data_IF_389811519210
#
_entry.id   IF_389811519210
#
_cell.length_a   1.000
_cell.length_b   1.000
_cell.length_c   1.000
_cell.angle_alpha   90.00
_cell.angle_beta   90.00
_cell.angle_gamma   90.00
#
_symmetry.space_group_name_H-M   'P 1'
#
loop_
_entity.id
_entity.type
_entity.pdbx_description
1 polymer ?
#
# COMPACT_ATOMS: atom_id res chain seq x y z
N UNK A 1 27.44 8.91 10.04
CA UNK A 1 27.68 8.93 8.71
C UNK A 1 26.23 7.52 8.62
N UNK A 2 25.18 7.19 8.01
CA UNK A 2 24.57 6.18 7.59
C UNK A 2 25.13 5.49 6.52
N UNK A 3 25.35 4.26 6.56
CA UNK A 3 26.06 3.62 5.18
C UNK A 3 24.71 3.78 4.28
N UNK A 4 24.98 4.78 2.96
CA UNK A 4 24.54 4.76 2.21
C UNK A 4 24.36 3.25 1.65
N UNK A 5 22.79 1.99 1.19
CA UNK A 5 22.60 1.01 0.98
C UNK A 5 22.92 1.14 -0.64
N UNK A 6 23.33 0.14 -1.08
CA UNK A 6 24.21 0.22 -2.52
C UNK A 6 23.02 -0.21 -3.53
N UNK A 7 23.15 -0.11 -4.73
CA UNK A 7 21.69 -0.26 -5.77
C UNK A 7 21.31 -1.56 -5.80
N UNK A 8 22.57 -2.64 -5.80
CA UNK A 8 22.34 -3.97 -5.54
C UNK A 8 21.27 -4.35 -3.90
N UNK A 9 21.77 -4.15 -3.40
CA UNK A 9 21.30 -4.10 -1.62
C UNK A 9 19.36 -3.94 -1.62
N UNK A 10 19.35 -2.15 -2.21
CA UNK A 10 18.12 -1.95 -2.63
C UNK A 10 17.20 -2.79 -3.28
N UNK A 11 17.99 -3.31 -4.70
CA UNK A 11 16.93 -4.50 -5.41
C UNK A 11 16.69 -5.68 -5.13
N UNK A 12 17.86 -6.19 -3.98
CA UNK A 12 17.44 -7.24 -3.03
C UNK A 12 16.53 -7.57 -2.61
N UNK A 13 16.07 -6.09 -1.82
CA UNK A 13 15.52 -6.17 -0.78
C UNK A 13 13.73 -5.57 -1.36
N UNK A 14 14.13 -4.98 -2.44
CA UNK A 14 12.46 -4.98 -3.79
C UNK A 14 11.99 -6.38 -4.00
N UNK A 15 13.14 -7.27 -4.33
CA UNK A 15 12.70 -8.68 -4.83
C UNK A 15 12.10 -9.39 -3.41
N UNK A 16 12.66 -9.05 -2.22
CA UNK A 16 12.43 -10.10 -1.46
C UNK A 16 10.81 -9.66 -0.68
N UNK A 17 10.94 -8.04 -0.88
CA UNK A 17 9.48 -7.17 -0.49
C UNK A 17 8.17 -7.73 -1.56
N UNK A 18 8.78 -7.92 -2.91
CA UNK A 18 8.08 -8.42 -3.96
C UNK A 18 7.63 -9.94 -4.28
N UNK A 19 8.47 -10.81 -3.90
CA UNK A 19 7.99 -11.94 -3.52
C UNK A 19 7.39 -12.81 -1.91
N UNK A 20 7.40 -11.68 -1.21
CA UNK A 20 6.31 -12.32 0.23
C UNK A 20 4.76 -11.69 0.14
N UNK A 21 5.17 -10.29 -0.81
CA UNK A 21 4.03 -9.83 -1.01
C UNK A 21 2.64 -10.44 -2.40
N UNK A 22 3.69 -10.97 -3.19
CA UNK A 22 3.44 -11.55 -4.31
C UNK A 22 2.76 -13.01 -3.78
N UNK A 23 3.18 -13.93 -2.91
CA UNK A 23 3.11 -15.18 -2.71
C UNK A 23 1.64 -15.22 -1.38
N UNK A 24 1.57 -13.77 -0.77
CA UNK A 24 0.62 -13.41 -0.03
C UNK A 24 -0.57 -13.36 -0.87
N UNK A 25 -0.64 -12.50 -1.75
CA UNK A 25 -1.87 -11.56 -2.45
C UNK A 25 -2.23 -12.40 -3.65
N UNK A 26 -1.37 -12.90 -4.35
CA UNK A 26 -1.37 -14.00 -5.84
C UNK A 26 -3.38 -14.75 -5.44
N UNK A 27 -3.66 -14.97 -6.74
CA UNK A 27 -4.95 -15.55 -6.49
C UNK A 27 -6.00 -14.95 -5.63
N UNK A 28 -5.79 -13.69 -5.17
CA UNK A 28 -7.05 -12.55 -4.58
C UNK A 28 -7.29 -11.52 -5.49
N UNK A 29 -8.20 -11.22 -5.05
CA UNK A 29 -9.05 -10.04 -5.55
C UNK A 29 -8.20 -8.51 -5.16
N UNK A 30 -7.00 -8.72 -4.29
CA UNK A 30 -6.57 -7.78 -3.43
C UNK A 30 -5.79 -6.73 -4.00
N UNK A 31 -4.73 -7.31 -5.20
CA UNK A 31 -4.11 -6.85 -6.18
C UNK A 31 -4.77 -5.75 -7.43
N UNK A 32 -6.28 -6.40 -7.49
CA UNK A 32 -6.80 -5.79 -8.46
C UNK A 32 -7.78 -4.69 -7.46
N UNK A 33 -8.28 -4.58 -6.28
CA UNK A 33 -9.11 -3.86 -6.03
C UNK A 33 -8.12 -2.46 -5.46
N UNK A 34 -6.72 -2.65 -4.72
CA UNK A 34 -5.80 -1.68 -4.60
C UNK A 34 -5.80 -0.84 -5.99
N UNK A 35 -5.59 -1.26 -7.07
CA UNK A 35 -4.95 -0.72 -7.97
C UNK A 35 -6.45 0.20 -8.82
N UNK A 36 -7.59 -0.37 -8.62
CA UNK A 36 -8.96 -0.36 -8.67
C UNK A 36 -8.89 1.33 -7.74
N UNK A 37 -8.84 1.54 -5.97
CA UNK A 37 -9.08 2.21 -5.40
C UNK A 37 -7.47 3.68 -5.66
N UNK A 38 -6.56 3.49 -5.94
CA UNK A 38 -5.61 4.11 -6.25
C UNK A 38 -5.51 4.79 -7.32
N UNK A 39 -5.53 3.97 -8.87
CA UNK A 39 -5.73 4.71 -10.21
C UNK A 39 -6.95 5.53 -10.11
N UNK A 40 -8.28 4.73 -10.14
CA UNK A 40 -9.31 5.79 -10.14
C UNK A 40 -9.34 6.68 -9.70
N UNK A 41 -8.95 7.49 -8.88
CA UNK A 41 -9.15 8.50 -8.24
C UNK A 41 -7.98 9.54 -8.34
N UNK A 42 -7.04 8.62 -8.61
CA UNK A 42 -5.70 9.55 -8.73
C UNK A 42 -6.26 9.83 -10.89
N UNK A 43 -6.50 9.20 -11.57
CA UNK A 43 -7.52 9.60 -13.16
C UNK A 43 -8.63 10.59 -12.94
N UNK A 44 -9.45 10.77 -12.01
CA UNK A 44 -10.08 11.99 -11.72
C UNK A 44 -9.47 13.14 -11.57
N UNK A 45 -8.66 13.02 -10.06
CA UNK A 45 -7.80 14.39 -10.40
C UNK A 45 -6.86 14.62 -11.52
N UNK A 46 -6.36 13.96 -12.01
CA UNK A 46 -5.55 14.44 -13.11
C UNK A 46 -6.66 15.26 -14.65
N UNK A 47 -7.80 14.54 -14.40
CA UNK A 47 -8.99 14.75 -15.17
C UNK A 47 -9.40 16.29 -14.73
N UNK A 48 -9.61 16.90 -13.89
CA UNK A 48 -10.49 17.59 -13.09
C UNK A 48 -9.26 18.68 -13.07
N UNK A 49 -7.21 18.34 -12.94
CA UNK A 49 -6.76 19.69 -13.05
C UNK A 49 -6.17 19.79 -14.44
N UNK A 50 -6.10 19.19 -15.44
CA UNK A 50 -6.16 19.39 -16.34
C UNK A 50 -6.56 20.14 -17.62
N UNK A 51 -8.44 19.60 -17.20
CA UNK A 51 -9.56 19.76 -17.81
C UNK A 51 -9.39 21.49 -16.99
N UNK A 52 -8.92 22.18 -15.73
CA UNK A 52 -9.44 23.76 -15.65
C UNK A 52 -8.10 24.43 -16.50
N UNK A 53 -6.76 23.42 -16.88
CA UNK A 53 -5.74 24.07 -17.42
C UNK A 53 -5.94 24.12 -18.40
N UNK A 54 -6.36 23.26 -19.56
CA UNK A 54 -6.67 23.32 -21.09
C UNK A 54 -7.81 24.31 -21.19
N UNK A 55 -8.94 24.62 -20.05
CA UNK A 55 -10.20 25.65 -20.09
C UNK A 55 -9.04 27.13 -20.72
N UNK A 56 -8.23 27.09 -19.46
CA UNK A 56 -7.49 28.54 -19.87
C UNK A 56 -6.44 28.77 -20.87
N UNK A 57 -6.06 27.54 -21.79
CA UNK A 57 -4.87 28.07 -22.71
C UNK A 57 -5.25 28.71 -23.24
N UNK A 58 -4.15 29.72 -24.42
CA UNK A 58 -4.84 30.36 -25.17
C UNK A 58 -3.19 30.64 -26.01
N UNK A 59 -2.62 29.48 -26.46
CA UNK A 59 -1.85 28.96 -27.32
C UNK A 59 -2.04 29.21 -28.55
N UNK A 60 -3.25 29.47 -29.30
CA UNK A 60 -3.79 29.94 -30.41
C UNK A 60 -4.57 30.72 -30.96
N UNK A 61 -4.54 31.58 -29.74
CA UNK A 61 -5.06 32.85 -29.81
C UNK A 61 -4.60 33.64 -30.94
N UNK A 62 -4.44 34.62 -31.64
CA UNK A 62 -4.40 35.38 -32.90
C UNK A 62 -3.76 37.34 -32.22
N UNK A 63 -3.22 37.24 -32.76
CA UNK A 63 -2.41 38.64 -32.59
C UNK A 63 -3.42 39.82 -33.13
N UNK A 64 -3.57 40.69 -32.49
CA UNK A 64 -3.78 42.15 -31.86
C UNK A 64 -2.68 43.08 -32.04
N UNK A 65 -3.28 44.33 -31.95
CA UNK A 65 -2.73 45.80 -31.66
C UNK A 65 -3.44 46.04 -30.20
N UNK A 66 -3.19 46.01 -29.51
CA UNK A 66 -3.62 46.32 -27.70
C UNK A 66 -2.87 47.67 -27.17
N UNK A 67 -3.63 48.64 -26.69
CA UNK A 67 -3.45 49.51 -25.91
C UNK A 67 -3.21 49.48 -24.68
N UNK A 68 -1.98 49.92 -23.81
CA UNK A 68 -2.00 49.70 -22.13
C UNK A 68 -3.00 50.96 -21.26
N UNK A 69 -4.35 50.58 -21.27
CA UNK A 69 -4.87 51.95 -20.28
C UNK A 69 -4.41 52.12 -19.05
N UNK A 70 -4.12 51.02 -18.15
CA UNK A 70 -3.96 51.52 -16.63
C UNK A 70 -2.53 50.13 -16.33
N UNK A 71 -1.55 50.26 -15.51
CA UNK A 71 -0.95 49.05 -14.73
C UNK A 71 -0.98 49.37 -13.10
N UNK A 72 -0.69 48.45 -12.42
CA UNK A 72 -0.97 48.37 -10.84
C UNK A 72 -0.51 47.46 -10.15
N UNK A 73 -0.95 47.12 -9.04
CA UNK A 73 0.14 45.88 -8.22
C UNK A 73 -1.57 45.91 -6.93
N UNK A 74 -1.84 44.66 -7.13
CA UNK A 74 -2.64 43.78 -6.27
C UNK A 74 -2.66 43.40 -5.02
N UNK A 75 -3.07 43.36 -4.17
CA UNK A 75 -2.41 42.87 -2.73
C UNK A 75 -3.32 41.22 -2.47
N UNK A 76 -4.27 41.11 -3.66
CA UNK A 76 -4.89 39.68 -3.95
C UNK A 76 -5.19 39.27 -5.29
N UNK A 77 -4.59 38.17 -5.73
CA UNK A 77 -4.80 37.21 -6.86
C UNK A 77 -6.29 36.65 -6.82
N UNK A 78 -7.47 36.91 -7.00
CA UNK A 78 -8.96 35.92 -7.17
C UNK A 78 -8.40 34.81 -8.27
N UNK A 79 -9.00 33.93 -8.30
CA UNK A 79 -9.61 32.92 -9.14
C UNK A 79 -10.80 33.00 -9.32
N UNK A 80 -11.44 33.21 -10.65
CA UNK A 80 -13.37 33.46 -10.98
C UNK A 80 -13.89 31.70 -10.98
N UNK A 81 -12.76 31.00 -10.48
CA UNK A 81 -13.76 29.67 -10.70
C UNK A 81 -14.69 29.22 -9.82
N UNK A 82 -14.95 28.26 -10.17
CA UNK A 82 -16.76 28.12 -9.36
C UNK A 82 -16.54 26.71 -8.04
N UNK A 83 -15.64 26.74 -7.79
CA UNK A 83 -15.32 25.68 -6.90
C UNK A 83 -13.89 26.35 -5.45
N UNK A 84 -15.20 27.20 -4.64
CA UNK A 84 -13.95 27.73 -3.78
C UNK A 84 -12.91 28.96 -4.47
N UNK A 85 -13.55 30.51 -4.43
CA UNK A 85 -13.00 31.81 -4.82
C UNK A 85 -11.68 31.58 -3.59
N UNK A 86 -10.77 30.88 -3.36
CA UNK A 86 -9.27 31.51 -3.05
C UNK A 86 -8.80 32.04 -3.35
N UNK A 87 -8.67 33.57 -3.00
CA UNK A 87 -7.71 34.84 -3.07
C UNK A 87 -6.31 34.37 -2.68
N UNK A 88 -5.44 33.73 -4.08
CA UNK A 88 -4.12 34.00 -3.27
C UNK A 88 -3.65 35.28 -2.30
N UNK A 89 -2.98 35.12 -1.31
CA UNK A 89 -2.64 36.80 -0.71
C UNK A 89 -2.44 36.48 0.86
N UNK A 90 -1.94 37.66 1.70
CA UNK A 90 -1.58 38.84 0.80
C UNK A 90 -0.32 38.89 -0.18
N UNK A 91 0.04 39.10 -1.02
CA UNK A 91 1.00 39.16 -2.08
C UNK A 91 1.08 40.85 -3.00
N UNK A 92 2.20 40.38 -3.82
CA UNK A 92 2.24 41.59 -4.67
C UNK A 92 2.12 41.79 -6.47
N UNK A 93 0.78 41.55 -6.91
CA UNK A 93 0.57 40.94 -8.11
C UNK A 93 0.68 41.57 -9.24
N UNK A 94 1.21 42.10 -10.12
CA UNK A 94 1.07 42.87 -11.41
C UNK A 94 -0.28 43.06 -11.99
N UNK A 95 -0.91 43.99 -12.19
CA UNK A 95 -2.27 44.23 -12.71
C UNK A 95 -2.06 44.93 -13.54
N UNK A 96 -3.05 44.99 -14.67
CA UNK A 96 -3.14 45.66 -16.29
C UNK A 96 -4.11 45.74 -17.41
N UNK A 97 -4.38 46.65 -17.16
CA UNK A 97 -6.11 46.76 -18.36
C UNK A 97 -5.68 47.67 -19.09
N UNK A 98 -6.10 46.63 -20.62
CA UNK A 98 -5.57 46.95 -22.06
C UNK A 98 -6.80 47.30 -22.89
N UNK A 99 -7.11 47.58 -23.95
CA UNK A 99 -7.69 48.12 -25.12
C UNK A 99 -7.88 47.41 -26.16
N UNK A 100 -8.19 46.59 -27.04
CA UNK A 100 -8.11 46.55 -28.42
C UNK A 100 -9.13 46.75 -29.26
N UNK A 101 -9.11 46.80 -30.62
CA UNK A 101 -9.79 47.13 -31.30
C UNK A 101 -10.72 45.96 -32.61
N UNK A 102 -11.40 46.18 -32.43
CA UNK A 102 -12.29 44.48 -33.57
C UNK A 102 -13.25 45.19 -34.01
N UNK A 103 -13.78 45.18 -35.80
CA UNK A 103 -15.06 45.98 -36.34
C UNK A 103 -15.04 47.62 -36.02
N UNK A 104 -14.13 48.41 -35.37
CA UNK A 104 -14.52 49.38 -35.09
C UNK A 104 -15.29 49.49 -33.85
N UNK A 105 -14.98 48.62 -33.11
CA UNK A 105 -15.60 48.23 -31.17
C UNK A 105 -14.05 48.36 -30.65
N UNK A 106 -14.06 50.01 -29.80
CA UNK A 106 -12.46 49.30 -28.69
C UNK A 106 -13.37 48.44 -27.52
N UNK A 107 -12.44 47.27 -27.53
CA UNK A 107 -13.18 46.39 -26.39
C UNK A 107 -11.68 46.20 -25.20
N UNK A 108 -12.26 46.17 -24.02
CA UNK A 108 -11.04 46.04 -22.45
C UNK A 108 -11.40 44.72 -22.16
N UNK A 109 -9.93 45.08 -21.58
CA UNK A 109 -9.97 43.44 -20.69
C UNK A 109 -8.73 43.55 -19.09
N UNK A 110 -9.10 43.31 -18.47
CA UNK A 110 -7.73 42.86 -17.65
C UNK A 110 -6.87 41.50 -17.45
N UNK A 111 -7.44 40.74 -17.91
CA UNK A 111 -7.01 40.03 -18.29
C UNK A 111 -5.45 39.40 -18.94
N UNK A 112 -4.88 40.00 -18.55
CA UNK A 112 -3.66 39.98 -19.69
C UNK A 112 -2.61 38.96 -19.45
N UNK A 113 -2.83 37.96 -18.14
CA UNK A 113 -2.20 36.87 -17.78
C UNK A 113 -3.13 35.97 -16.96
N UNK A 114 -3.12 34.42 -17.37
CA UNK A 114 -4.22 33.54 -16.11
C UNK A 114 -3.73 33.75 -14.91
N UNK A 115 -2.31 33.62 -14.78
CA UNK A 115 -1.55 33.77 -13.03
C UNK A 115 -0.48 34.12 -13.03
N UNK A 116 -0.43 35.40 -13.14
CA UNK A 116 0.41 36.90 -12.29
C UNK A 116 1.41 36.27 -11.19
N UNK A 117 2.49 36.30 -11.56
CA UNK A 117 3.67 36.13 -10.52
C UNK A 117 3.47 37.12 -9.29
N UNK A 118 3.64 36.54 -8.09
CA UNK A 118 3.62 37.07 -6.44
C UNK A 118 4.97 37.47 -6.75
N UNK A 119 5.40 38.98 -6.47
CA UNK A 119 6.43 39.76 -6.11
C UNK A 119 7.20 39.84 -4.71
N UNK A 120 8.15 40.06 -4.78
CA UNK A 120 8.46 40.70 -3.32
C UNK A 120 8.07 41.69 -2.76
N UNK A 121 7.72 42.76 -3.64
CA UNK A 121 6.98 43.95 -3.22
C UNK A 121 6.56 44.59 -4.18
N UNK A 122 5.69 45.56 -4.37
CA UNK A 122 5.43 46.71 -5.16
C UNK A 122 5.87 47.63 -6.45
N UNK A 123 7.23 47.87 -5.90
CA UNK A 123 8.28 48.17 -6.36
C UNK A 123 8.61 47.34 -7.57
N UNK A 124 9.22 45.98 -6.96
CA UNK A 124 8.99 44.91 -7.96
C UNK A 124 8.14 44.68 -8.72
N UNK A 125 7.23 44.26 -8.49
CA UNK A 125 5.59 44.56 -9.82
C UNK A 125 5.65 45.24 -10.72
N UNK A 126 6.07 46.75 -10.39
CA UNK A 126 6.04 47.73 -11.13
C UNK A 126 7.02 47.50 -12.49
N UNK A 127 8.05 47.43 -11.70
CA UNK A 127 9.07 47.15 -12.34
C UNK A 127 9.39 45.60 -13.59
N UNK A 128 8.22 44.90 -12.87
CA UNK A 128 8.33 43.59 -13.52
C UNK A 128 7.49 43.81 -15.01
N UNK A 129 6.35 44.70 -15.00
CA UNK A 129 5.82 45.33 -16.00
C UNK A 129 6.43 46.02 -16.92
N UNK A 130 7.58 47.37 -16.27
CA UNK A 130 8.27 48.24 -17.24
C UNK A 130 9.39 47.34 -18.15
N UNK A 131 9.76 46.67 -17.34
CA UNK A 131 10.85 45.54 -17.72
C UNK A 131 10.20 44.83 -19.26
N UNK A 132 9.25 44.79 -19.15
CA UNK A 132 8.35 43.96 -20.34
C UNK A 132 7.48 44.97 -21.63
N UNK A 133 7.67 46.52 -21.45
CA UNK A 133 7.26 46.92 -21.88
C UNK A 133 5.77 47.15 -21.90
N UNK A 134 5.18 46.95 -20.58
CA UNK A 134 3.67 47.20 -20.26
C UNK A 134 3.42 48.68 -19.52
N UNK A 135 3.44 49.44 -19.95
CA UNK A 135 3.45 51.17 -19.79
C UNK A 135 2.54 52.03 -20.35
N UNK A 136 1.42 52.63 -19.32
CA UNK A 136 0.31 53.24 -19.88
C UNK A 136 0.84 53.95 -21.05
N UNK A 137 0.10 53.54 -21.96
CA UNK A 137 -0.27 54.76 -23.48
C UNK A 137 0.47 53.53 -24.34
N UNK A 138 1.57 52.53 -24.27
CA UNK A 138 2.16 51.81 -25.08
C UNK A 138 1.12 51.27 -25.62
N UNK A 139 1.39 50.85 -27.08
CA UNK A 139 0.84 49.65 -28.62
C UNK A 139 1.90 48.68 -27.54
N UNK A 140 1.14 47.23 -27.64
CA UNK A 140 1.60 46.09 -27.83
C UNK A 140 0.72 44.85 -28.64
N UNK A 141 1.42 43.34 -28.35
CA UNK A 141 0.76 42.76 -28.92
C UNK A 141 -0.16 41.80 -27.94
N UNK A 142 -1.65 42.35 -27.93
CA UNK A 142 -2.30 41.20 -27.94
C UNK A 142 -2.75 40.57 -28.04
N UNK A 143 -3.34 39.82 -27.86
CA UNK A 143 -3.87 38.06 -28.50
C UNK A 143 -5.01 38.13 -28.18
N UNK A 144 -6.06 37.46 -28.74
CA UNK A 144 -8.05 37.56 -28.97
C UNK A 144 -8.04 35.81 -29.30
N UNK A 145 -9.03 35.58 -28.53
CA UNK A 145 -9.79 34.55 -28.51
C UNK A 145 -10.45 34.21 -30.34
N UNK A 146 -10.35 33.04 -31.04
CA UNK A 146 -11.05 33.20 -32.27
C UNK A 146 -12.23 32.70 -32.09
N UNK A 147 -12.98 32.35 -31.34
CA UNK A 147 -14.14 31.60 -30.86
C UNK A 147 -14.85 33.38 -30.00
N UNK A 148 -14.47 33.65 -29.25
CA UNK A 148 -15.15 35.34 -28.80
C UNK A 148 -14.00 36.29 -29.09
N UNK A 149 -13.88 37.02 -29.38
CA UNK A 149 -13.37 38.19 -29.89
C UNK A 149 -13.65 39.49 -28.56
N UNK A 150 -14.16 39.40 -27.69
CA UNK A 150 -14.58 39.82 -26.25
C UNK A 150 -13.59 39.46 -25.24
N UNK A 151 -12.85 38.48 -25.48
CA UNK A 151 -11.61 37.89 -25.00
C UNK A 151 -10.32 38.44 -25.33
N UNK A 152 -9.37 38.59 -24.76
CA UNK A 152 -8.23 39.06 -24.77
C UNK A 152 -7.27 38.57 -23.46
N UNK A 153 -5.80 38.45 -24.32
CA UNK A 153 -4.71 38.37 -23.02
C UNK A 153 -3.79 38.99 -23.75
N UNK A 154 -2.30 39.36 -23.00
CA UNK A 154 -1.37 39.97 -23.46
C UNK A 154 -0.35 38.94 -23.49
N UNK A 155 -0.40 37.95 -22.99
CA UNK A 155 0.63 36.63 -22.60
C UNK A 155 0.18 35.80 -22.80
N UNK A 156 0.65 34.70 -23.64
CA UNK A 156 -0.07 33.47 -24.40
C UNK A 156 0.79 32.59 -23.41
N UNK A 157 0.04 31.25 -23.07
CA UNK A 157 0.43 30.71 -21.97
C UNK A 157 0.07 29.34 -22.49
N UNK A 158 0.28 28.11 -22.63
CA UNK A 158 0.13 26.64 -22.77
C UNK A 158 -0.33 25.87 -21.18
N UNK A 159 -1.10 24.88 -21.52
CA UNK A 159 -1.79 23.98 -20.42
C UNK A 159 -0.58 23.76 -19.80
N UNK A 160 0.38 23.39 -19.82
CA UNK A 160 1.36 22.80 -19.09
C UNK A 160 2.22 24.19 -18.32
N UNK A 161 2.47 25.30 -19.10
CA UNK A 161 3.13 26.51 -17.79
C UNK A 161 1.68 27.42 -16.67
N UNK A 162 0.38 27.00 -17.13
CA UNK A 162 -0.66 27.33 -16.51
C UNK A 162 -0.52 26.38 -15.06
N UNK A 163 -0.38 25.02 -15.39
CA UNK A 163 -0.16 23.87 -14.02
C UNK A 163 1.43 24.23 -13.43
N UNK A 164 1.77 24.23 -13.98
CA UNK A 164 3.72 24.66 -13.19
C UNK A 164 3.21 25.85 -12.36
N UNK A 165 2.57 27.06 -13.29
CA UNK A 165 2.52 28.57 -12.30
C UNK A 165 1.86 28.08 -11.13
N UNK A 166 0.73 27.39 -11.32
CA UNK A 166 0.22 26.86 -9.64
C UNK A 166 0.37 25.92 -9.39
N UNK A 167 1.56 25.08 -9.67
CA UNK A 167 1.85 23.91 -8.49
C UNK A 167 1.35 22.52 -8.68
N UNK A 168 0.31 22.59 -10.09
CA UNK A 168 -0.73 22.14 -9.96
C UNK A 168 0.53 20.18 -10.41
N UNK A 169 1.36 20.57 -11.16
CA UNK A 169 2.62 19.79 -11.89
C UNK A 169 2.94 19.05 -10.89
N UNK A 170 3.44 19.43 -9.48
CA UNK A 170 3.89 18.98 -8.66
C UNK A 170 3.02 17.87 -7.29
N UNK A 171 1.46 18.10 -7.68
CA UNK A 171 0.42 17.73 -6.77
C UNK A 171 0.07 16.31 -7.72
N UNK A 172 0.42 16.25 -8.98
CA UNK A 172 0.36 15.25 -9.99
C UNK A 172 0.91 14.36 -9.70
N UNK A 173 2.33 14.73 -9.53
CA UNK A 173 3.18 13.83 -9.61
C UNK A 173 3.49 13.08 -8.35
N UNK A 174 2.70 13.66 -7.45
CA UNK A 174 2.57 13.56 -5.90
C UNK A 174 1.79 11.79 -6.26
N UNK A 175 0.18 12.65 -6.42
CA UNK A 175 -0.64 11.65 -6.53
C UNK A 175 -0.17 10.62 -7.73
N UNK A 176 0.68 10.34 -8.39
CA UNK A 176 0.96 9.52 -9.83
C UNK A 176 1.96 8.53 -8.97
N UNK A 177 3.23 9.03 -8.32
CA UNK A 177 4.39 7.91 -7.42
C UNK A 177 2.99 7.63 -6.02
N UNK A 178 1.70 7.54 -5.54
CA UNK A 178 1.19 6.98 -4.78
C UNK A 178 0.57 5.89 -5.48
N UNK A 179 0.45 5.58 -6.91
CA UNK A 179 0.44 4.41 -7.96
C UNK A 179 0.99 3.60 -7.74
N UNK A 180 2.27 3.70 -7.46
CA UNK A 180 3.90 2.80 -7.19
C UNK A 180 3.07 1.43 -6.29
N UNK A 181 3.13 1.81 -5.60
CA UNK A 181 2.85 0.25 -4.49
C UNK A 181 2.17 -0.54 -4.82
N UNK A 182 0.61 0.00 -5.15
CA UNK A 182 -0.37 -0.86 -5.86
C UNK A 182 -0.15 -1.23 -6.91
N UNK A 183 0.67 -0.94 -7.73
CA UNK A 183 0.90 -1.62 -9.20
C UNK A 183 1.89 -2.48 -9.00
N UNK A 184 2.87 -2.08 -8.30
CA UNK A 184 3.95 -3.27 -7.92
C UNK A 184 3.71 -4.57 -7.04
N UNK A 185 2.74 -4.09 -6.16
CA UNK A 185 1.98 -5.44 -6.09
C UNK A 185 1.22 -6.04 -7.04
N UNK A 186 0.22 -5.57 -7.82
CA UNK A 186 -0.51 -6.17 -8.97
C UNK A 186 0.41 -7.06 -9.99
N UNK A 187 1.73 -6.84 -10.25
CA UNK A 187 2.53 -6.91 -11.30
C UNK A 187 3.27 -8.39 -10.48
N UNK A 188 3.39 -8.11 -8.86
CA UNK A 188 4.41 -9.08 -8.42
C UNK A 188 3.79 -10.03 -8.46
N UNK A 189 2.27 -10.22 -7.70
CA UNK A 189 1.09 -11.14 -7.54
C UNK A 189 0.83 -11.86 -9.32
N UNK A 190 0.64 -10.98 -9.92
CA UNK A 190 0.85 -11.44 -11.51
C UNK A 190 2.03 -12.32 -11.72
N UNK A 191 2.96 -11.92 -11.76
CA UNK A 191 3.83 -12.71 -12.09
C UNK A 191 4.10 -14.47 -11.38
N UNK A 192 3.62 -14.57 -10.15
CA UNK A 192 3.39 -15.30 -9.27
C UNK A 192 1.69 -16.44 -9.53
N UNK A 193 0.79 -15.33 -10.09
CA UNK A 193 0.10 -16.44 -10.60
C UNK A 193 0.11 -17.41 -12.15
N UNK A 194 0.87 -16.48 -12.78
CA UNK A 194 1.47 -16.94 -14.15
C UNK A 194 2.55 -18.33 -13.63
N UNK A 195 3.05 -18.67 -12.78
CA UNK A 195 3.70 -19.71 -12.23
C UNK A 195 2.34 -20.93 -12.49
N UNK A 196 1.52 -20.82 -12.84
CA UNK A 196 -0.03 -22.23 -12.17
C UNK A 196 -0.11 -22.02 -13.77
N UNK A 197 -0.26 -23.01 -14.26
CA UNK A 197 -1.36 -23.27 -15.87
C UNK A 197 -2.52 -22.27 -15.97
N UNK A 198 -2.81 -21.66 -16.72
CA UNK A 198 -4.02 -20.29 -16.82
C UNK A 198 -5.33 -21.15 -16.73
N UNK A 199 -5.47 -22.60 -17.18
CA UNK A 199 -6.80 -23.38 -16.80
C UNK A 199 -7.00 -23.31 -15.66
N UNK A 200 -6.26 -23.41 -14.51
CA UNK A 200 -6.24 -23.67 -13.10
C UNK A 200 -6.25 -22.32 -12.24
N UNK A 201 -5.81 -21.13 -12.95
CA UNK A 201 -5.55 -20.10 -12.33
C UNK A 201 -7.22 -19.55 -11.97
N UNK A 202 -7.54 -19.56 -10.73
CA UNK A 202 -8.68 -18.41 -10.10
C UNK A 202 -8.37 -17.66 -9.51
N UNK A 203 -9.90 -16.67 -9.55
CA UNK A 203 -9.47 -15.40 -8.47
C UNK A 203 -10.41 -15.55 -6.97
N UNK A 204 -10.03 -15.39 -6.15
CA UNK A 204 -11.16 -15.55 -4.90
C UNK A 204 -10.88 -14.01 -4.27
N UNK A 205 -12.10 -14.13 -3.71
CA UNK A 205 -12.36 -12.98 -2.93
C UNK A 205 -12.18 -13.41 -1.49
N UNK A 206 -11.34 -12.15 -0.70
CA UNK A 206 -11.34 -12.50 0.80
C UNK A 206 -12.45 -12.61 1.42
N UNK A 207 -12.42 -13.44 2.02
CA UNK A 207 -13.76 -13.48 3.30
C UNK A 207 -13.47 -13.01 4.66
N UNK A 208 -14.20 -12.14 4.85
CA UNK A 208 -14.38 -11.88 6.29
C UNK A 208 -15.08 -12.46 7.17
N UNK A 209 -14.13 -12.80 8.03
CA UNK A 209 -14.52 -13.70 9.41
C UNK A 209 -14.40 -12.92 10.61
N UNK A 210 -16.09 -12.83 11.08
CA UNK A 210 -16.37 -11.27 12.42
C UNK A 210 -16.16 -12.65 13.47
N UNK A 211 -16.30 -11.81 14.38
CA UNK A 211 -15.95 -12.47 15.58
C UNK A 211 -15.12 -13.71 15.70
N UNK A 212 -14.39 -13.31 15.40
CA UNK A 212 -13.31 -14.83 15.64
C UNK A 212 -13.35 -15.04 16.67
N UNK A 213 -12.31 -16.57 17.03
CA UNK A 213 -12.61 -17.27 18.51
C UNK A 213 -11.13 -16.23 19.24
N UNK A 214 -11.41 -16.23 20.61
CA UNK A 214 -10.36 -15.75 21.34
C UNK A 214 -10.64 -14.56 21.43
N UNK A 215 -11.23 -13.58 20.66
CA UNK A 215 -11.63 -12.09 20.89
C UNK A 215 -10.42 -11.56 19.73
N UNK A 216 -10.02 -12.42 18.55
CA UNK A 216 -9.16 -12.16 17.92
C UNK A 216 -9.96 -11.09 17.43
N UNK A 217 -9.28 -9.68 16.48
CA UNK A 217 -9.98 -8.92 16.22
C UNK A 217 -10.54 -9.71 14.15
N UNK A 218 -11.79 -9.37 14.11
CA UNK A 218 -12.34 -9.28 13.07
C UNK A 218 -11.17 -9.43 11.43
N UNK A 219 -11.07 -10.53 10.47
CA UNK A 219 -10.27 -9.94 9.40
C UNK A 219 -10.22 -10.57 8.13
N UNK A 220 -10.24 -10.28 7.19
CA UNK A 220 -10.20 -10.72 6.17
C UNK A 220 -9.22 -11.89 5.45
N UNK A 221 -9.84 -12.89 5.24
CA UNK A 221 -9.08 -14.18 5.37
C UNK A 221 -9.03 -14.79 3.94
N UNK A 222 -7.77 -15.41 3.48
CA UNK A 222 -7.46 -16.07 2.35
C UNK A 222 -8.41 -17.59 1.97
N UNK A 223 -9.13 -17.76 1.24
CA UNK A 223 -9.78 -19.19 1.23
C UNK A 223 -8.88 -20.00 1.09
N UNK A 224 -9.87 -21.76 1.30
CA UNK A 224 -7.92 -22.55 1.33
C UNK A 224 -7.62 -22.79 0.17
N UNK A 225 -8.56 -23.07 -0.92
CA UNK A 225 -8.17 -23.14 -2.16
C UNK A 225 -6.91 -22.01 -2.79
N UNK A 226 -7.29 -20.85 -1.99
CA UNK A 226 -6.33 -19.95 -2.62
C UNK A 226 -5.03 -20.13 -2.29
N UNK A 227 -5.45 -20.56 -0.47
CA UNK A 227 -4.00 -20.81 -0.17
C UNK A 227 -3.08 -21.98 -0.39
N UNK A 228 -3.67 -23.17 -0.86
CA UNK A 228 -2.90 -24.21 -1.76
C UNK A 228 -2.07 -23.21 -3.15
N UNK A 229 -3.08 -22.79 -3.86
CA UNK A 229 -2.49 -22.10 -5.46
C UNK A 229 -1.20 -21.02 -4.86
N UNK A 230 -1.67 -20.26 -3.73
CA UNK A 230 -0.59 -19.65 -3.51
C UNK A 230 1.19 -20.56 -2.99
N UNK A 231 0.68 -21.48 -2.24
CA UNK A 231 1.86 -22.61 -1.86
C UNK A 231 2.23 -22.95 -3.03
N UNK A 232 1.52 -23.37 -3.78
CA UNK A 232 2.40 -24.52 -5.32
C UNK A 232 2.97 -23.52 -5.77
N UNK A 233 2.35 -22.28 -6.22
CA UNK A 233 2.69 -21.07 -6.88
C UNK A 233 4.19 -20.60 -6.79
N UNK A 234 4.30 -20.40 -5.76
CA UNK A 234 5.70 -19.92 -4.57
C UNK A 234 6.73 -20.79 -4.55
N UNK A 235 6.08 -22.32 -4.38
CA UNK A 235 7.43 -23.08 -4.65
C UNK A 235 7.77 -23.59 -5.98
N UNK A 236 7.13 -23.22 -7.08
CA UNK A 236 7.55 -23.19 -8.46
C UNK A 236 7.94 -22.47 -8.37
N UNK A 237 8.24 -20.75 -8.17
CA UNK A 237 8.55 -19.71 -8.51
C UNK A 237 10.02 -19.70 -7.49
N UNK A 238 10.27 -20.26 -6.60
CA UNK A 238 11.64 -20.60 -5.88
C UNK A 238 12.36 -21.45 -6.59
N UNK A 239 11.28 -22.62 -6.99
CA UNK A 239 12.95 -23.28 -8.06
C UNK A 239 13.04 -22.73 -8.97
N UNK A 240 12.06 -22.32 -9.91
CA UNK A 240 12.61 -21.10 -10.93
C UNK A 240 13.85 -20.07 -10.79
N UNK A 241 13.94 -20.19 -9.44
CA UNK A 241 14.64 -18.69 -9.25
C UNK A 241 15.86 -19.08 -8.21
N UNK A 242 16.08 -20.14 -7.80
CA UNK A 242 17.67 -21.02 -7.09
C UNK A 242 18.72 -20.49 -7.37
N UNK A 243 18.61 -20.59 -9.26
CA UNK A 243 20.25 -20.47 -9.56
C UNK A 243 20.52 -18.83 -9.68
N UNK A 244 19.70 -17.74 -9.02
CA UNK A 244 20.04 -16.56 -9.05
C UNK A 244 20.39 -15.51 -7.45
N UNK A 245 19.41 -16.67 -6.40
CA UNK A 245 19.50 -16.25 -5.60
C UNK A 245 20.74 -16.58 -4.37
N UNK A 246 20.95 -16.06 -3.32
CA UNK A 246 21.74 -16.06 -2.43
C UNK A 246 21.67 -17.18 -1.43
N UNK A 247 22.23 -18.19 -1.12
CA UNK A 247 21.83 -19.40 0.17
C UNK A 247 20.92 -18.41 0.92
N UNK A 248 20.99 -17.42 1.46
CA UNK A 248 20.23 -16.70 2.37
C UNK A 248 19.03 -16.42 2.32
N UNK A 249 19.06 -15.83 0.81
CA UNK A 249 17.76 -15.58 0.43
C UNK A 249 16.87 -16.75 -0.27
N UNK A 250 17.40 -17.57 -0.29
CA UNK A 250 16.79 -19.12 -0.67
C UNK A 250 15.82 -19.80 0.27
N UNK A 251 16.78 -19.83 1.40
CA UNK A 251 16.49 -20.18 2.91
C UNK A 251 15.67 -19.40 3.83
N UNK A 252 15.48 -17.81 3.84
CA UNK A 252 14.27 -16.65 3.89
C UNK A 252 13.18 -17.19 3.00
N UNK A 253 13.39 -17.35 1.94
CA UNK A 253 11.88 -17.42 0.72
C UNK A 253 11.58 -19.21 1.00
N UNK A 254 12.46 -20.02 1.51
CA UNK A 254 11.70 -21.15 1.66
C UNK A 254 11.08 -21.67 3.35
N UNK A 255 11.96 -20.78 4.15
CA UNK A 255 10.96 -20.73 5.31
C UNK A 255 9.26 -19.95 5.24
N UNK A 256 9.46 -18.81 4.40
CA UNK A 256 8.26 -17.81 4.12
C UNK A 256 6.86 -19.12 3.35
N UNK A 257 7.75 -19.83 2.70
CA UNK A 257 6.86 -20.90 2.06
C UNK A 257 6.29 -22.07 3.09
N UNK A 258 7.56 -22.26 4.30
CA UNK A 258 6.68 -23.75 4.90
C UNK A 258 5.84 -23.16 5.61
N UNK A 259 5.49 -21.61 6.46
CA UNK A 259 4.51 -20.83 6.97
C UNK A 259 3.38 -21.05 6.30
N UNK A 260 3.31 -21.07 5.10
CA UNK A 260 2.01 -21.01 3.64
C UNK A 260 1.37 -22.08 3.84
N UNK A 261 2.58 -22.92 3.79
CA UNK A 261 1.99 -24.65 3.79
C UNK A 261 1.50 -24.94 4.96
N UNK A 262 1.91 -23.72 6.08
CA UNK A 262 0.98 -24.84 7.42
C UNK A 262 -0.28 -24.20 7.85
N UNK A 263 -0.32 -22.81 7.48
CA UNK A 263 -1.54 -22.53 7.31
C UNK A 263 -2.44 -22.72 5.97
N UNK A 264 -2.00 -23.65 5.13
CA UNK A 264 -3.04 -24.59 4.07
C UNK A 264 -3.21 -26.14 4.59
N UNK A 265 -2.46 -26.51 5.37
CA UNK A 265 -2.28 -27.69 5.99
C UNK A 265 -3.79 -27.71 6.71
N UNK A 266 -4.67 -28.35 6.43
CA UNK A 266 -6.14 -28.40 7.12
C UNK A 266 -5.51 -29.76 8.43
N UNK A 267 -6.37 -29.58 9.49
CA UNK A 267 -6.16 -30.64 10.49
C UNK A 267 -7.13 -31.55 9.78
N UNK A 268 -6.95 -33.19 10.25
CA UNK A 268 -7.90 -34.39 9.91
C UNK A 268 -9.46 -33.94 10.60
N UNK A 269 -9.74 -34.26 9.63
CA UNK A 269 -11.41 -33.60 10.41
C UNK A 269 -12.13 -32.90 10.33
N UNK A 270 -10.82 -31.62 9.75
CA UNK A 270 -11.24 -29.89 9.71
C UNK A 270 -11.24 -28.70 10.77
N UNK A 271 -11.90 -28.32 11.34
CA UNK A 271 -11.75 -27.69 12.71
C UNK A 271 -12.54 -28.29 13.65
N UNK A 272 -10.98 -28.04 14.44
CA UNK A 272 -10.96 -29.20 16.15
C UNK A 272 -10.87 -28.07 16.96
N UNK A 273 -11.45 -28.51 18.14
CA UNK A 273 -11.30 -27.93 19.37
C UNK A 273 -10.47 -28.46 20.19
N UNK A 274 -9.27 -27.69 20.67
CA UNK A 274 -8.05 -27.70 21.01
C UNK A 274 -8.47 -27.52 22.92
N UNK A 275 -7.67 -28.22 24.03
CA UNK A 275 -7.62 -27.38 25.47
C UNK A 275 -6.52 -27.12 25.99
N UNK A 276 -6.24 -25.87 25.87
CA UNK A 276 -4.97 -25.70 26.47
C UNK A 276 -4.76 -25.30 28.49
N UNK A 277 -4.03 -26.22 29.11
CA UNK A 277 -4.07 -25.66 30.48
C UNK A 277 -2.71 -24.56 30.57
N UNK A 278 -3.01 -23.08 30.97
CA UNK A 278 -2.18 -22.12 31.10
C UNK A 278 -0.94 -22.68 33.14
N UNK A 279 -0.28 -21.82 32.88
CA UNK A 279 0.31 -21.82 34.55
C UNK A 279 -0.45 -22.10 35.35
N UNK A 280 -1.52 -20.67 35.52
CA UNK A 280 -2.04 -20.58 36.17
C UNK A 280 -3.50 -21.65 36.58
N UNK A 281 -3.30 -23.02 35.98
CA UNK A 281 -3.95 -23.97 35.95
C UNK A 281 -5.70 -23.41 35.38
N UNK A 282 -5.36 -22.18 34.65
CA UNK A 282 -6.62 -22.18 33.75
C UNK A 282 -6.89 -23.22 32.24
N UNK A 283 -7.91 -23.51 32.60
CA UNK A 283 -8.06 -24.22 31.21
C UNK A 283 -8.90 -23.06 29.92
N UNK A 284 -8.32 -23.52 28.89
CA UNK A 284 -9.07 -22.64 27.65
C UNK A 284 -8.91 -23.35 26.41
N UNK A 285 -10.15 -22.97 26.02
CA UNK A 285 -10.64 -24.39 24.61
C UNK A 285 -11.02 -23.06 23.67
N UNK A 286 -10.75 -23.70 22.10
CA UNK A 286 -9.73 -24.02 21.25
C UNK A 286 -10.16 -24.11 20.19
N UNK A 287 -10.73 -23.75 18.95
CA UNK A 287 -11.18 -24.38 17.67
C UNK A 287 -10.18 -23.31 16.63
N UNK A 288 -10.02 -24.38 15.89
CA UNK A 288 -8.57 -23.91 15.02
C UNK A 288 -8.77 -25.13 13.41
N UNK A 289 -8.83 -24.64 12.32
CA UNK A 289 -8.72 -25.40 11.27
C UNK A 289 -7.44 -26.21 10.63
N UNK A 290 -6.22 -24.93 10.84
CA UNK A 290 -5.51 -25.78 10.20
C UNK A 290 -4.26 -25.32 11.50
N UNK A 291 -3.15 -26.59 10.50
CA UNK A 291 -1.69 -26.55 12.03
C UNK A 291 -1.55 -25.53 12.06
N UNK A 292 -1.61 -24.51 10.82
CA UNK A 292 -0.56 -22.99 11.38
C UNK A 292 -1.60 -22.34 12.24
N UNK A 293 -2.84 -22.53 12.22
CA UNK A 293 -3.36 -21.63 13.29
C UNK A 293 -3.44 -22.15 14.49
N UNK A 294 -3.84 -23.17 14.84
CA UNK A 294 -3.19 -24.35 16.27
C UNK A 294 -1.50 -23.12 16.29
N UNK A 295 -0.87 -23.48 15.70
CA UNK A 295 0.57 -22.74 16.49
C UNK A 295 0.31 -21.36 16.85
N UNK A 296 0.03 -20.36 15.75
CA UNK A 296 -0.35 -19.21 16.19
C UNK A 296 -0.92 -18.74 16.95
N UNK A 297 -2.04 -19.60 17.52
CA UNK A 297 -2.93 -19.39 18.38
C UNK A 297 -1.49 -19.65 19.81
N UNK A 298 -1.27 -20.68 20.06
CA UNK A 298 -0.31 -21.11 21.21
C UNK A 298 1.07 -20.23 21.31
N UNK A 299 1.30 -19.76 20.37
CA UNK A 299 2.34 -18.45 20.79
C UNK A 299 1.67 -17.43 21.17
N UNK A 300 0.69 -16.96 20.45
CA UNK A 300 -0.46 -16.12 21.57
C UNK A 300 -0.60 -16.03 22.91
N UNK A 301 -0.50 -17.51 22.95
CA UNK A 301 -0.78 -17.89 24.40
C UNK A 301 0.46 -17.97 25.44
N UNK A 302 1.62 -18.23 24.69
CA UNK A 302 3.21 -17.93 25.29
C UNK A 302 3.47 -16.70 25.41
N UNK A 303 3.18 -15.99 24.56
CA UNK A 303 4.05 -14.37 24.33
C UNK A 303 2.81 -13.49 25.10
N UNK A 304 1.86 -13.43 25.93
CA UNK A 304 0.89 -12.53 26.38
C UNK A 304 1.40 -11.74 26.89
N UNK A 305 1.21 -10.32 26.56
CA UNK A 305 1.88 -8.90 26.45
C UNK A 305 2.17 -8.67 27.87
N UNK A 306 2.05 -8.75 29.05
CA UNK A 306 1.77 -8.85 30.57
C UNK A 306 3.05 -10.06 31.39
N UNK A 307 2.96 -11.38 30.56
CA UNK A 307 3.28 -12.32 31.61
C UNK A 307 4.14 -13.48 30.11
N UNK A 308 5.03 -13.91 30.97
CA UNK A 308 5.74 -15.09 29.71
C UNK A 308 4.98 -16.00 30.70
N UNK A 309 3.85 -16.83 30.24
CA UNK A 309 3.50 -18.40 31.09
C UNK A 309 4.78 -18.77 31.03
N UNK A 310 5.27 -19.38 32.55
CA UNK A 310 6.63 -20.61 32.34
C UNK A 310 5.91 -21.61 31.75
N UNK A 311 4.85 -22.26 31.86
CA UNK A 311 4.51 -23.56 31.20
C UNK A 311 2.98 -23.35 30.39
N UNK A 312 2.85 -24.18 29.23
CA UNK A 312 1.63 -24.44 28.80
C UNK A 312 1.48 -25.44 28.22
N UNK A 313 0.07 -26.63 28.77
CA UNK A 313 0.10 -27.54 28.36
C UNK A 313 -1.40 -27.95 27.14
N UNK A 314 -1.11 -28.41 26.11
CA UNK A 314 -1.88 -28.60 24.97
C UNK A 314 -2.66 -29.80 25.32
N UNK A 315 -3.99 -30.19 25.10
CA UNK A 315 -4.20 -31.31 25.28
C UNK A 315 -4.57 -31.62 23.71
N UNK A 316 -4.22 -33.26 22.72
CA UNK A 316 -4.02 -33.67 21.92
C UNK A 316 -5.85 -34.41 21.66
N UNK A 317 -6.02 -34.89 22.94
CA UNK A 317 -7.31 -35.86 23.14
C UNK A 317 -8.21 -35.01 23.72
N UNK A 318 -9.48 -35.98 23.74
CA UNK A 318 -10.60 -35.51 24.67
C UNK A 318 -10.52 -35.74 26.24
N UNK A 319 -9.73 -37.18 26.36
CA UNK A 319 -9.20 -37.84 27.50
C UNK A 319 -7.99 -36.91 28.25
N UNK A 320 -8.33 -35.97 29.23
CA UNK A 320 -6.97 -35.31 29.89
C UNK A 320 -6.36 -36.12 31.22
N UNK A 321 -6.69 -37.88 31.11
CA UNK A 321 -5.62 -38.08 32.16
C UNK A 321 -5.40 -39.48 31.49
N UNK A 322 -5.74 -40.04 30.39
CA UNK A 322 -5.25 -41.24 29.55
C UNK A 322 -4.66 -40.64 27.88
N UNK A 323 -5.20 -39.40 27.51
CA UNK A 323 -4.65 -39.08 26.09
C UNK A 323 -3.47 -38.28 26.62
N UNK A 324 -2.89 -37.92 24.91
CA UNK A 324 -1.68 -37.39 24.83
C UNK A 324 -1.76 -35.67 24.80
N UNK A 325 -0.55 -35.72 25.26
CA UNK A 325 -0.25 -34.13 24.96
C UNK A 325 1.14 -33.27 25.17
N UNK A 326 0.96 -32.12 24.74
CA UNK A 326 1.76 -31.53 24.56
C UNK A 326 2.45 -30.31 25.99
N UNK A 327 3.16 -30.86 27.00
CA UNK A 327 3.80 -29.68 27.46
C UNK A 327 4.77 -28.42 27.48
N UNK A 328 4.95 -27.28 26.89
CA UNK A 328 5.77 -26.34 26.43
C UNK A 328 6.53 -25.33 27.88
N UNK A 329 7.58 -25.65 28.33
CA UNK A 329 8.11 -25.28 29.36
C UNK A 329 8.91 -23.55 28.66
N UNK A 330 8.92 -22.77 29.31
CA UNK A 330 9.91 -21.51 28.90
C UNK A 330 11.67 -21.77 30.42
N UNK A 331 12.35 -21.94 29.21
CA UNK A 331 13.84 -22.14 29.85
C UNK A 331 14.43 -20.66 30.24
N UNK A 332 13.32 -19.93 31.09
CA UNK A 332 13.53 -18.62 31.52
C UNK A 332 13.04 -16.87 31.37
N UNK A 333 12.93 -16.04 31.75
CA UNK A 333 11.98 -15.32 31.76
C UNK A 333 12.57 -14.48 30.09
N UNK A 334 13.74 -14.44 29.73
CA UNK A 334 13.96 -13.46 28.39
C UNK A 334 14.58 -14.73 27.27
N UNK A 335 14.21 -16.17 27.69
CA UNK A 335 14.74 -16.95 26.65
C UNK A 335 13.54 -17.07 25.53
N UNK A 336 13.65 -17.08 24.25
CA UNK A 336 12.60 -18.10 23.44
C UNK A 336 13.08 -19.61 23.37
N UNK A 337 13.60 -20.13 24.27
CA UNK A 337 13.75 -21.47 24.71
C UNK A 337 13.06 -22.26 24.81
N UNK A 338 12.16 -22.87 24.47
CA UNK A 338 10.91 -24.05 24.89
C UNK A 338 11.62 -25.12 25.19
N UNK A 339 11.09 -25.83 26.14
CA UNK A 339 11.47 -27.54 25.89
C UNK A 339 9.73 -27.96 25.78
N UNK A 340 9.87 -28.50 24.72
CA UNK A 340 8.07 -28.67 24.40
C UNK A 340 8.59 -30.63 24.87
N UNK A 341 7.55 -31.05 25.66
CA UNK A 341 7.26 -32.30 26.27
C UNK A 341 6.26 -33.52 26.00
N UNK A 342 6.57 -34.41 25.00
CA UNK A 342 5.67 -35.23 24.89
C UNK A 342 4.59 -36.38 25.86
N UNK A 343 3.67 -36.46 26.11
CA UNK A 343 3.27 -37.48 27.18
C UNK A 343 2.21 -37.79 26.42
N UNK A 344 1.60 -39.39 26.58
CA UNK A 344 0.92 -39.95 26.98
C UNK A 344 0.24 -40.68 28.19
N UNK A 345 -0.79 -40.13 28.95
CA UNK A 345 -1.08 -40.36 30.33
C UNK A 345 -0.27 -39.84 30.96
N UNK A 346 0.85 -40.75 31.82
CA UNK A 346 1.34 -40.55 32.88
C UNK A 346 2.62 -40.38 32.01
N UNK A 347 2.99 -41.04 30.74
CA UNK A 347 4.15 -41.50 30.28
C UNK A 347 4.75 -40.79 29.34
N UNK A 348 5.96 -40.61 30.03
CA UNK A 348 6.82 -39.23 29.06
C UNK A 348 7.61 -40.03 27.62
N UNK A 349 6.65 -39.99 26.39
CA UNK A 349 7.29 -39.73 25.20
C UNK A 349 8.22 -39.67 24.86
N UNK A 350 8.44 -38.02 24.86
CA UNK A 350 9.86 -37.22 24.59
C UNK A 350 9.81 -36.17 24.64
N UNK A 351 11.15 -35.68 24.91
CA UNK A 351 11.62 -33.84 25.34
C UNK A 351 12.20 -33.39 24.33
N UNK A 352 12.24 -32.50 24.11
CA UNK A 352 13.24 -31.57 22.94
C UNK A 352 13.08 -30.47 23.82
N UNK A 353 14.40 -29.58 23.82
CA UNK A 353 14.35 -27.81 23.85
C UNK A 353 14.72 -27.50 22.22
N UNK A 354 13.83 -26.70 22.30
CA UNK A 354 14.32 -25.49 20.90
C UNK A 354 13.62 -24.17 21.06
N UNK A 355 14.48 -23.13 19.70
CA UNK A 355 14.46 -22.13 19.67
C UNK A 355 13.24 -21.98 19.26
N UNK A 356 12.12 -21.34 19.74
CA UNK A 356 10.59 -21.00 18.88
C UNK A 356 10.73 -19.83 17.66
N UNK A 357 11.63 -19.10 17.75
CA UNK A 357 11.66 -18.26 16.57
C UNK A 357 12.87 -19.08 15.64
N UNK A 358 13.49 -19.63 15.99
CA UNK A 358 14.70 -20.11 14.97
C UNK A 358 14.28 -21.53 14.43
N UNK A 359 13.67 -21.81 14.97
CA UNK A 359 13.11 -23.53 14.92
C UNK A 359 11.77 -24.15 15.11
N UNK A 360 10.75 -22.69 14.42
CA UNK A 360 9.66 -23.02 14.56
C UNK A 360 9.46 -24.24 13.20
N UNK A 361 9.90 -24.54 12.21
CA UNK A 361 10.26 -25.63 11.53
C UNK A 361 9.87 -27.28 12.47
N UNK A 362 10.75 -27.18 13.11
CA UNK A 362 10.87 -28.84 14.25
C UNK A 362 9.64 -28.35 15.14
N UNK A 363 9.16 -27.29 15.27
CA UNK A 363 8.08 -27.25 16.46
C UNK A 363 6.69 -27.69 15.95
N UNK A 364 6.72 -27.16 14.68
CA UNK A 364 5.50 -27.69 13.87
C UNK A 364 5.52 -29.29 13.52
N UNK A 365 6.60 -30.03 13.21
CA UNK A 365 6.85 -31.34 12.99
C UNK A 365 6.20 -32.00 14.07
N UNK A 366 6.56 -31.69 15.81
CA UNK A 366 6.37 -32.28 16.71
C UNK A 366 4.86 -32.17 16.65
N UNK A 367 4.22 -30.36 16.93
CA UNK A 367 2.88 -30.33 17.09
C UNK A 367 2.21 -31.54 16.38
N UNK A 368 2.57 -31.53 14.47
CA UNK A 368 2.07 -32.45 13.75
C UNK A 368 1.98 -33.80 14.18
N UNK A 369 3.18 -34.60 14.24
CA UNK A 369 3.10 -35.59 14.52
C UNK A 369 2.47 -36.20 16.18
N UNK A 370 2.27 -35.63 16.76
CA UNK A 370 1.78 -36.00 18.30
C UNK A 370 0.46 -36.03 17.90
N UNK A 371 -0.62 -34.77 17.00
CA UNK A 371 -1.70 -34.60 16.48
C UNK A 371 -1.89 -36.31 15.69
N UNK A 372 -1.32 -36.55 14.72
CA UNK A 372 -1.80 -37.49 13.89
C UNK A 372 -1.59 -39.24 14.88
N UNK A 373 -0.90 -38.89 15.95
CA UNK A 373 -0.95 -40.47 16.79
C UNK A 373 -1.71 -40.31 17.64
N UNK A 374 -2.22 -39.49 18.11
CA UNK A 374 -4.18 -39.49 19.25
C UNK A 374 -4.99 -39.89 18.74
N UNK A 375 -5.55 -39.80 17.38
CA UNK A 375 -5.87 -40.06 16.38
C UNK A 375 -6.24 -41.96 16.15
N UNK A 376 -4.86 -42.60 16.42
CA UNK A 376 -4.47 -44.09 15.76
C UNK A 376 -5.34 -44.56 17.48
N UNK A 377 -5.14 -43.72 18.36
CA UNK A 377 -5.92 -44.79 19.71
C UNK A 377 -6.85 -44.92 19.99
N UNK A 378 -8.27 -44.46 19.08
CA UNK A 378 -9.25 -44.37 19.42
C UNK A 378 -10.03 -45.28 18.13
N UNK A 379 -9.63 -46.21 17.33
CA UNK A 379 -10.65 -47.28 16.78
C UNK A 379 -10.02 -48.79 17.03
N UNK A 380 -10.27 -48.67 18.64
CA UNK A 380 -10.04 -50.18 19.21
C UNK A 380 -11.51 -50.06 19.62
#
# INVERSE_FOLDING_TARGET
MGNERTPLEIYNEIRDTGFGFASRFAFTNVPRNLVIIFLVPTALVFWLVLGNSLELENTDWEPVEAEIIDTGVSSYLCDDGEYVSDCEGPGHFPTVRFSWEIDGQKLVSSDYIAYPPNLSSDSKAEQWLENRGIIVGANITGFVNPDDNSEAVLVRQSWVEIMTVRGDDEWLWCCSLCNVPALFLLVSARRMEWTIPRKRRKRYKLVYVKDRPYGRPSSWEVPMEARELQVEASEIRLKSMSGSLSEGDFDSYANRISDMELMAAQLEGGTRSFTIMLSNREEVNFEVGTYGELIYTLKDYLEREDRIETSVALFLDESKAEGRLLEFEFNGEYTANVTVTEYLGNDLIRAKTLNIYREEAVLMEIIRKASQKGEKTDEK
#
